data_IF_035948306939
#
_entry.id   IF_035948306939
#
_cell.length_a   1.000
_cell.length_b   1.000
_cell.length_c   1.000
_cell.angle_alpha   90.00
_cell.angle_beta   90.00
_cell.angle_gamma   90.00
#
_symmetry.space_group_name_H-M   'P 1'
#
loop_
_entity.id
_entity.type
_entity.pdbx_description
1 polymer ?
#
# COMPACT_ATOMS: atom_id res chain seq x y z
N UNK A 1 5.14 16.01 -36.84
CA UNK A 1 5.78 16.42 -35.15
C UNK A 1 5.23 14.31 -35.24
N UNK A 2 6.84 14.05 -35.16
CA UNK A 2 7.02 12.41 -34.34
C UNK A 2 6.87 12.13 -33.23
N UNK A 3 5.19 11.21 -33.10
CA UNK A 3 4.82 10.93 -31.88
C UNK A 3 6.25 9.95 -31.08
N UNK A 4 6.72 9.84 -30.10
CA UNK A 4 7.84 9.39 -29.75
C UNK A 4 6.87 8.65 -28.62
N UNK A 5 6.62 7.43 -29.21
CA UNK A 5 6.11 6.36 -28.48
C UNK A 5 6.97 6.10 -27.19
N UNK A 6 6.55 6.53 -26.11
CA UNK A 6 7.57 6.38 -25.12
C UNK A 6 7.16 4.65 -24.58
N UNK A 7 7.74 3.77 -24.62
CA UNK A 7 7.98 2.63 -24.62
C UNK A 7 8.00 2.25 -23.08
N UNK A 8 7.09 1.75 -22.91
CA UNK A 8 7.42 0.92 -21.27
C UNK A 8 8.79 0.10 -21.06
N UNK A 9 9.42 1.24 -19.89
CA UNK A 9 10.97 0.82 -19.49
C UNK A 9 10.96 -0.58 -19.06
N UNK A 10 12.09 -0.98 -19.08
CA UNK A 10 12.75 -2.33 -18.66
C UNK A 10 12.17 -2.60 -17.24
N UNK A 11 12.63 -1.64 -16.44
CA UNK A 11 12.18 -1.67 -14.88
C UNK A 11 10.33 -2.00 -14.93
N UNK A 12 9.53 -0.89 -15.59
CA UNK A 12 8.69 -1.01 -15.45
C UNK A 12 7.19 -2.14 -16.07
N UNK A 13 7.80 -2.42 -17.13
CA UNK A 13 7.59 -3.90 -18.09
C UNK A 13 7.58 -5.22 -16.56
N UNK A 14 9.02 -5.16 -15.66
CA UNK A 14 8.74 -6.20 -14.91
C UNK A 14 8.62 -5.72 -13.34
N UNK A 15 8.14 -4.66 -12.99
CA UNK A 15 7.71 -4.39 -11.84
C UNK A 15 6.89 -5.24 -11.06
N UNK A 16 6.22 -5.85 -11.21
CA UNK A 16 5.50 -7.27 -10.89
C UNK A 16 6.32 -7.90 -10.20
N UNK A 17 7.30 -9.07 -11.05
CA UNK A 17 8.37 -9.16 -10.72
C UNK A 17 9.74 -9.10 -10.00
N UNK A 18 9.93 -8.05 -9.84
CA UNK A 18 10.93 -7.03 -8.92
C UNK A 18 10.55 -7.20 -7.61
N UNK A 19 8.94 -6.21 -7.48
CA UNK A 19 7.81 -6.13 -6.03
C UNK A 19 8.20 -7.71 -5.21
N UNK A 20 7.84 -8.95 -6.33
CA UNK A 20 7.95 -10.33 -5.50
C UNK A 20 8.97 -10.38 -5.00
N UNK A 21 10.57 -10.20 -5.63
CA UNK A 21 11.92 -10.34 -5.07
C UNK A 21 12.06 -9.68 -4.66
N UNK A 22 11.77 -8.56 -4.11
CA UNK A 22 11.95 -7.63 -3.32
C UNK A 22 11.51 -8.21 -1.99
N UNK A 23 9.91 -8.94 -1.52
CA UNK A 23 8.91 -9.14 -1.01
C UNK A 23 9.89 -10.65 0.11
N UNK A 24 10.24 -11.48 -1.29
CA UNK A 24 10.78 -12.61 -0.63
C UNK A 24 12.48 -12.46 0.04
N UNK A 25 13.14 -11.40 -1.00
CA UNK A 25 14.40 -10.63 -0.41
C UNK A 25 14.40 -10.32 1.15
N UNK A 26 13.23 -9.53 1.41
CA UNK A 26 12.70 -9.03 2.61
C UNK A 26 12.50 -10.07 3.79
N UNK A 27 11.33 -10.72 3.84
CA UNK A 27 11.22 -12.46 4.35
C UNK A 27 12.70 -13.02 4.87
N UNK A 28 13.11 -13.03 3.51
CA UNK A 28 14.97 -13.93 3.85
C UNK A 28 15.56 -12.98 5.20
N UNK A 29 16.00 -11.81 4.45
CA UNK A 29 16.73 -10.81 5.70
C UNK A 29 16.18 -10.94 6.93
N UNK A 30 14.70 -10.71 6.98
CA UNK A 30 14.17 -10.24 8.02
C UNK A 30 14.30 -11.75 8.77
N UNK A 31 14.39 -12.73 8.18
CA UNK A 31 14.22 -14.15 8.86
C UNK A 31 15.74 -14.70 9.69
N UNK A 32 17.03 -14.27 8.59
CA UNK A 32 18.25 -14.26 9.35
C UNK A 32 18.46 -13.50 10.07
N UNK A 33 18.12 -11.98 9.90
CA UNK A 33 18.47 -11.03 10.91
C UNK A 33 18.03 -10.89 12.38
N UNK A 34 16.99 -11.97 12.45
CA UNK A 34 16.40 -12.06 14.15
C UNK A 34 16.58 -10.46 14.59
N UNK A 35 16.69 -10.74 15.91
CA UNK A 35 16.68 -9.22 16.66
C UNK A 35 17.69 -8.45 16.18
N UNK A 36 18.40 -7.96 15.32
CA UNK A 36 18.90 -7.09 14.65
C UNK A 36 17.52 -6.24 13.81
N UNK A 37 16.82 -6.84 13.38
CA UNK A 37 15.63 -6.18 12.87
C UNK A 37 14.90 -5.46 14.33
N UNK A 38 15.23 -5.94 15.48
CA UNK A 38 14.23 -5.03 16.46
C UNK A 38 14.61 -3.48 16.69
N UNK A 39 16.00 -3.23 16.10
CA UNK A 39 16.79 -1.72 15.91
C UNK A 39 15.94 -0.87 15.61
N UNK A 40 15.10 -1.69 14.16
CA UNK A 40 14.04 -1.07 13.10
C UNK A 40 12.97 -0.60 13.83
N UNK A 41 12.15 -1.56 14.21
CA UNK A 41 11.00 -1.86 15.06
C UNK A 41 10.71 -0.92 16.22
N UNK A 42 12.06 -0.21 17.07
CA UNK A 42 12.28 0.05 18.09
C UNK A 42 12.18 1.81 17.48
N UNK A 43 12.72 2.05 16.26
CA UNK A 43 12.49 3.13 15.39
C UNK A 43 11.16 3.86 15.37
N UNK A 44 10.05 3.39 16.21
CA UNK A 44 9.09 3.88 16.63
C UNK A 44 8.75 5.01 17.15
N UNK A 45 7.97 5.85 17.20
CA UNK A 45 7.68 7.32 17.89
C UNK A 45 5.85 7.34 17.93
N UNK A 46 5.49 7.14 18.78
CA UNK A 46 3.77 7.00 18.84
C UNK A 46 2.91 5.83 18.10
N UNK A 47 3.82 4.68 18.00
CA UNK A 47 2.98 3.72 17.12
C UNK A 47 3.66 3.47 15.44
N UNK A 48 4.04 5.02 14.83
CA UNK A 48 4.79 5.02 13.91
C UNK A 48 6.10 4.99 13.60
N UNK A 49 6.30 3.48 12.54
CA UNK A 49 7.81 3.14 11.95
C UNK A 49 8.36 4.36 11.44
N UNK A 50 9.45 5.36 12.16
CA UNK A 50 10.11 6.25 11.59
C UNK A 50 10.31 6.10 9.81
N UNK A 51 10.92 5.15 9.78
CA UNK A 51 11.62 4.32 8.27
C UNK A 51 10.74 4.48 7.47
N UNK A 52 9.52 3.63 7.41
CA UNK A 52 8.50 3.30 6.94
C UNK A 52 7.59 4.54 6.24
N UNK A 53 8.04 5.54 7.37
CA UNK A 53 7.11 6.92 6.99
C UNK A 53 7.66 7.80 6.36
N UNK A 54 9.41 7.74 6.28
CA UNK A 54 9.94 8.26 4.94
C UNK A 54 9.77 7.77 4.23
N UNK A 55 10.06 6.62 3.77
CA UNK A 55 9.69 5.83 2.70
C UNK A 55 7.99 6.17 1.92
N UNK A 56 7.20 6.15 2.52
CA UNK A 56 5.75 6.45 2.55
C UNK A 56 5.86 7.99 1.79
N UNK A 57 6.45 9.08 2.66
CA UNK A 57 6.71 10.46 2.46
C UNK A 57 7.12 10.46 1.04
N UNK A 58 8.43 10.13 0.54
CA UNK A 58 9.11 9.77 -0.30
C UNK A 58 8.31 9.29 -1.34
N UNK A 59 7.37 8.19 -1.50
CA UNK A 59 6.31 8.10 -2.57
C UNK A 59 5.08 8.92 -2.73
N UNK A 60 4.29 9.62 -1.59
CA UNK A 60 3.51 10.16 -1.82
C UNK A 60 4.03 11.89 -2.32
N UNK A 61 4.85 12.35 -2.35
CA UNK A 61 6.12 13.79 -2.39
C UNK A 61 5.75 13.91 -4.19
N UNK A 62 6.24 13.32 -4.65
CA UNK A 62 6.11 13.28 -6.08
C UNK A 62 4.74 13.54 -6.88
N UNK A 63 3.90 12.77 -6.48
CA UNK A 63 2.67 12.54 -6.62
C UNK A 63 1.91 14.28 -6.46
N UNK A 64 2.22 14.53 -4.94
CA UNK A 64 1.68 15.63 -4.95
C UNK A 64 2.19 17.03 -5.67
N UNK A 65 3.04 16.85 -5.92
CA UNK A 65 3.95 17.99 -6.91
C UNK A 65 3.24 17.98 -8.21
N UNK A 66 2.73 16.87 -8.71
CA UNK A 66 2.41 16.93 -10.10
C UNK A 66 0.93 17.22 -10.34
N UNK A 67 0.36 17.50 -9.25
CA UNK A 67 -1.48 18.12 -8.90
C UNK A 67 -1.06 19.55 -9.36
N UNK A 68 -1.95 20.18 -10.32
CA UNK A 68 -2.08 21.02 -10.74
C UNK A 68 -3.58 21.93 -10.07
N UNK A 69 -3.31 22.69 -9.43
CA UNK A 69 -4.52 23.36 -8.51
C UNK A 69 -5.53 24.04 -9.20
N UNK A 70 -4.95 24.55 -9.88
CA UNK A 70 -6.52 25.45 -11.38
C UNK A 70 -7.06 24.53 -11.86
N UNK A 71 -6.86 23.17 -11.75
CA UNK A 71 -8.31 22.49 -12.32
C UNK A 71 -8.92 21.70 -11.32
N UNK A 72 -8.39 21.96 -10.12
CA UNK A 72 -9.56 21.32 -8.95
C UNK A 72 -10.58 22.30 -9.21
N UNK A 73 -10.51 23.71 -9.16
CA UNK A 73 -11.56 24.26 -9.01
C UNK A 73 -12.55 23.87 -10.14
N UNK A 74 -12.29 23.50 -11.08
CA UNK A 74 -13.32 22.87 -12.01
C UNK A 74 -14.23 21.65 -11.96
N UNK A 75 -13.52 20.79 -10.76
CA UNK A 75 -14.01 19.22 -10.63
C UNK A 75 -15.51 19.36 -10.10
N UNK A 76 -15.97 20.66 -9.99
CA UNK A 76 -17.59 20.23 -9.32
C UNK A 76 -18.81 20.08 -10.34
N UNK A 77 -17.84 20.77 -11.92
CA UNK A 77 -18.73 20.49 -12.73
C UNK A 77 -19.02 19.30 -13.56
N UNK A 78 -18.18 18.12 -12.83
CA UNK A 78 -18.62 16.67 -13.45
C UNK A 78 -18.37 16.02 -12.10
N UNK A 79 -18.89 15.89 -10.94
CA UNK A 79 -18.82 15.27 -9.44
C UNK A 79 -19.32 13.71 -9.93
N UNK A 80 -19.55 13.39 -10.99
CA UNK A 80 -20.18 11.96 -11.22
C UNK A 80 -18.64 11.24 -10.67
N UNK A 81 -17.89 11.36 -11.48
CA UNK A 81 -16.70 10.86 -11.68
C UNK A 81 -15.60 10.77 -9.87
N UNK A 82 -15.74 11.60 -9.63
CA UNK A 82 -15.23 12.11 -8.34
C UNK A 82 -15.97 11.42 -7.03
N UNK A 83 -17.42 11.56 -7.09
CA UNK A 83 -18.01 10.18 -6.36
C UNK A 83 -18.31 9.42 -6.22
N UNK A 84 -18.02 8.30 -7.73
CA UNK A 84 -17.69 7.35 -7.64
C UNK A 84 -16.18 6.94 -7.26
N UNK A 85 -15.46 7.57 -7.59
CA UNK A 85 -14.35 7.55 -7.50
C UNK A 85 -13.53 7.25 -5.46
N UNK A 86 -14.81 8.20 -4.73
CA UNK A 86 -14.77 8.53 -3.43
C UNK A 86 -15.18 7.26 -3.28
N UNK A 87 -16.46 6.88 -3.07
CA UNK A 87 -17.06 5.82 -2.86
C UNK A 87 -16.43 4.56 -3.10
N UNK A 88 -15.62 4.55 -4.20
CA UNK A 88 -14.91 3.46 -4.29
C UNK A 88 -13.78 3.06 -3.17
N UNK A 89 -13.06 4.02 -3.50
CA UNK A 89 -11.67 3.81 -2.27
C UNK A 89 -12.01 4.30 -1.20
N UNK A 90 -13.22 4.73 -0.22
CA UNK A 90 -13.75 5.11 0.89
C UNK A 90 -14.35 4.08 1.14
N UNK A 91 -15.27 4.21 0.57
CA UNK A 91 -16.13 2.76 1.32
C UNK A 91 -16.07 1.21 0.39
N UNK A 92 -16.01 1.29 -0.39
CA UNK A 92 -16.14 -0.12 -0.58
C UNK A 92 -15.20 -0.70 -0.69
N UNK A 93 -13.70 -0.61 -0.78
CA UNK A 93 -12.17 -1.24 -0.48
C UNK A 93 -11.87 -1.12 0.97
N UNK A 94 -12.60 0.12 2.00
CA UNK A 94 -12.12 -0.70 3.48
C UNK A 94 -12.99 -1.65 3.42
N UNK A 95 -14.17 -1.54 2.82
CA UNK A 95 -15.25 -2.56 3.79
C UNK A 95 -14.76 -3.73 3.40
N UNK A 96 -14.48 -4.22 1.48
CA UNK A 96 -13.83 -5.22 1.07
C UNK A 96 -12.79 -6.15 1.53
N UNK A 97 -12.23 -4.97 2.00
CA UNK A 97 -10.43 -5.51 2.88
C UNK A 97 -11.75 -6.12 4.74
N UNK A 98 -12.48 -5.30 4.87
CA UNK A 98 -12.57 -5.95 6.19
C UNK A 98 -13.62 -7.24 6.46
N UNK A 99 -14.09 -7.24 5.31
CA UNK A 99 -15.04 -8.62 4.52
C UNK A 99 -14.01 -9.64 4.20
N UNK A 100 -13.24 -9.56 3.73
CA UNK A 100 -11.94 -10.80 3.23
C UNK A 100 -11.37 -10.88 4.58
N UNK A 101 -10.89 -10.13 5.45
CA UNK A 101 -10.49 -10.18 6.64
C UNK A 101 -10.88 -10.87 7.57
N UNK A 102 -12.37 -10.70 8.00
CA UNK A 102 -13.39 -11.43 8.65
C UNK A 102 -13.20 -13.09 8.23
N UNK A 103 -13.38 -12.71 6.59
CA UNK A 103 -13.60 -14.22 6.22
C UNK A 103 -12.60 -15.29 6.13
N UNK A 104 -11.68 -14.64 6.35
CA UNK A 104 -10.09 -15.62 6.10
C UNK A 104 -9.78 -16.05 7.31
N UNK A 105 -9.96 -14.68 8.68
CA UNK A 105 -9.29 -15.01 10.17
C UNK A 105 -10.36 -15.83 11.13
N UNK A 106 -11.99 -15.18 10.60
CA UNK A 106 -12.98 -15.51 11.36
C UNK A 106 -13.22 -17.30 10.84
N UNK A 107 -13.37 -17.60 9.56
CA UNK A 107 -14.08 -18.80 9.16
C UNK A 107 -13.31 -19.64 8.53
N UNK A 108 -11.97 -19.68 7.58
CA UNK A 108 -10.95 -20.26 6.90
C UNK A 108 -10.27 -20.80 8.00
N UNK A 109 -9.24 -19.99 8.58
CA UNK A 109 -8.12 -19.91 9.68
C UNK A 109 -8.80 -20.11 10.87
N UNK A 110 -9.91 -20.14 11.02
CA UNK A 110 -10.36 -20.32 12.85
C UNK A 110 -9.54 -21.83 13.07
N UNK A 111 -9.84 -22.89 11.72
CA UNK A 111 -9.24 -24.51 12.28
C UNK A 111 -7.65 -24.46 12.30
N UNK A 112 -6.83 -23.60 11.69
CA UNK A 112 -5.19 -23.14 11.62
C UNK A 112 -4.39 -22.07 12.74
N UNK A 113 -5.36 -21.43 13.12
CA UNK A 113 -4.91 -20.28 13.72
C UNK A 113 -5.70 -20.29 15.59
N UNK A 114 -4.96 -20.34 16.74
CA UNK A 114 -5.37 -20.14 17.93
C UNK A 114 -6.57 -18.90 18.31
N UNK A 115 -7.75 -19.20 18.86
CA UNK A 115 -8.21 -17.95 19.51
C UNK A 115 -7.98 -16.28 19.88
N UNK A 116 -6.79 -16.52 20.04
CA UNK A 116 -5.72 -15.05 20.70
C UNK A 116 -5.56 -14.52 19.51
N UNK A 117 -4.81 -15.19 18.92
CA UNK A 117 -3.66 -14.79 17.74
C UNK A 117 -5.08 -14.18 16.32
N UNK A 118 -6.54 -15.08 16.44
CA UNK A 118 -7.34 -14.09 15.66
C UNK A 118 -7.67 -12.57 16.56
N UNK A 119 -7.67 -12.73 17.58
CA UNK A 119 -7.80 -11.11 18.22
C UNK A 119 -7.17 -10.24 17.93
N UNK A 120 -5.61 -10.53 18.04
CA UNK A 120 -4.32 -9.34 17.22
C UNK A 120 -4.69 -8.55 16.03
N UNK A 121 -5.75 -9.02 14.89
CA UNK A 121 -5.24 -8.42 13.83
C UNK A 121 -6.29 -8.09 13.52
#
# INVERSE_FOLDING_TARGET
MTIIKKKIGFFEKYLTLWVTLCIIAGIAIGSIAGERIQFLRNMEIFKVNIPVAILIWLMIYPMMLQIDFSKIKNIGKHPKGLLLTIVVNWLIKPFTMAFFAWIFFSKLYSAFISPELAGEF
#
